data_IF_400080337126
#
_entry.id   IF_400080337126
#
_cell.length_a   1.000
_cell.length_b   1.000
_cell.length_c   1.000
_cell.angle_alpha   90.00
_cell.angle_beta   90.00
_cell.angle_gamma   90.00
#
_symmetry.space_group_name_H-M   'P 1'
#
loop_
_entity.id
_entity.type
_entity.pdbx_description
1 polymer ?
#
# COMPACT_ATOMS: atom_id res chain seq x y z
N UNK A 1 -13.70 7.27 28.94
CA UNK A 1 -12.48 6.52 28.02
C UNK A 1 -12.12 5.18 29.18
N UNK A 2 -13.06 4.12 29.42
CA UNK A 2 -12.78 3.62 30.13
C UNK A 2 -13.29 1.93 29.38
N UNK A 3 -12.27 1.71 28.55
CA UNK A 3 -11.68 0.25 27.81
C UNK A 3 -10.46 -0.12 28.06
N UNK A 4 -10.70 -1.23 28.26
CA UNK A 4 -9.58 -2.42 28.09
C UNK A 4 -8.64 -2.60 28.86
N UNK A 5 -8.59 -2.36 29.70
CA UNK A 5 -6.76 -2.55 31.03
C UNK A 5 -6.73 -4.17 31.35
N UNK A 6 -8.11 -4.71 31.20
CA UNK A 6 -7.96 -6.09 31.43
C UNK A 6 -7.25 -6.98 30.26
N UNK A 7 -6.82 -6.57 29.14
CA UNK A 7 -6.16 -7.26 28.13
C UNK A 7 -4.63 -7.48 28.37
N UNK A 8 -4.16 -6.43 29.67
CA UNK A 8 -2.85 -6.48 30.53
C UNK A 8 -2.75 -6.64 31.38
N UNK A 9 -2.49 -8.25 31.77
CA UNK A 9 -2.62 -8.70 33.37
C UNK A 9 -1.54 -7.82 34.35
N UNK A 10 -0.28 -7.28 33.68
CA UNK A 10 0.01 -6.40 34.74
C UNK A 10 -0.08 -5.46 35.08
N UNK A 11 -0.96 -4.91 34.36
CA UNK A 11 -1.94 -3.22 34.47
C UNK A 11 -2.85 -3.18 35.37
N UNK A 12 -3.61 -5.02 35.83
CA UNK A 12 -4.45 -4.97 36.42
C UNK A 12 -4.46 -4.40 38.06
N UNK A 13 -3.07 -4.33 38.32
CA UNK A 13 -2.90 -4.52 39.30
C UNK A 13 -2.33 -3.30 39.92
N UNK A 14 -1.77 -2.29 39.13
CA UNK A 14 -1.62 -1.01 38.98
C UNK A 14 -2.92 0.27 39.10
N UNK A 15 -2.74 0.81 40.28
CA UNK A 15 -3.48 2.11 40.63
C UNK A 15 -3.17 2.84 39.93
N UNK A 16 -3.76 3.43 38.29
CA UNK A 16 -3.61 4.31 37.21
C UNK A 16 -3.65 5.53 38.46
N UNK A 17 -2.43 6.31 38.70
CA UNK A 17 -2.19 7.61 39.13
C UNK A 17 -3.32 8.59 38.07
N UNK A 18 -3.82 9.55 38.40
CA UNK A 18 -4.42 11.04 37.83
C UNK A 18 -3.63 11.65 36.87
N UNK A 19 -1.82 11.49 37.49
CA UNK A 19 -0.65 12.03 36.92
C UNK A 19 -0.04 10.89 35.49
N UNK A 20 -0.46 9.68 35.83
CA UNK A 20 0.06 8.54 35.08
C UNK A 20 -0.74 8.77 33.48
N UNK A 21 -1.96 9.18 33.75
CA UNK A 21 -2.95 9.27 32.69
C UNK A 21 -2.54 10.72 32.05
N UNK A 22 -2.20 11.94 32.64
CA UNK A 22 -1.94 12.90 32.40
C UNK A 22 -0.86 12.47 31.15
N UNK A 23 0.52 11.89 31.54
CA UNK A 23 1.68 11.02 31.36
C UNK A 23 1.82 10.91 29.77
N UNK A 24 0.53 9.69 29.86
CA UNK A 24 0.63 9.00 28.73
C UNK A 24 -0.27 10.07 27.64
N UNK A 25 -1.07 10.74 28.00
CA UNK A 25 -1.92 11.72 27.19
C UNK A 25 -1.07 12.66 26.52
N UNK A 26 0.35 13.09 27.42
CA UNK A 26 1.04 14.00 26.89
C UNK A 26 2.04 13.25 25.94
N UNK A 27 2.65 12.16 26.25
CA UNK A 27 3.16 11.17 25.36
C UNK A 27 2.17 10.56 24.13
N UNK A 28 1.10 10.24 23.96
CA UNK A 28 0.38 10.44 22.97
C UNK A 28 0.08 11.47 21.82
N UNK A 29 -0.19 13.08 22.52
CA UNK A 29 -0.34 13.76 21.67
C UNK A 29 1.23 14.48 21.17
N UNK A 30 2.56 14.01 21.48
CA UNK A 30 3.99 13.87 21.06
C UNK A 30 3.94 12.72 19.63
N UNK A 31 3.80 11.66 19.84
CA UNK A 31 3.32 11.19 18.70
C UNK A 31 3.05 11.18 17.91
N UNK A 32 1.33 11.83 17.89
CA UNK A 32 0.36 11.90 16.80
C UNK A 32 1.42 13.09 16.22
N UNK A 33 1.98 14.00 17.49
CA UNK A 33 2.26 15.66 16.25
C UNK A 33 3.83 15.26 15.57
N UNK A 34 4.54 14.37 16.20
CA UNK A 34 5.69 13.83 15.23
C UNK A 34 5.48 12.95 14.04
N UNK A 35 4.43 12.32 14.37
CA UNK A 35 4.27 11.33 12.96
C UNK A 35 3.08 11.63 12.25
N UNK A 36 2.23 12.69 12.35
CA UNK A 36 1.19 13.24 11.60
C UNK A 36 1.49 13.32 10.08
N UNK A 37 2.40 13.02 9.74
CA UNK A 37 2.89 13.24 8.10
C UNK A 37 3.01 11.52 7.68
N UNK A 38 3.04 10.89 8.94
CA UNK A 38 2.91 9.41 8.02
C UNK A 38 1.74 8.81 8.54
N UNK A 39 0.97 9.59 9.66
CA UNK A 39 -0.73 9.49 10.07
C UNK A 39 -1.55 10.13 8.87
N UNK A 40 -0.97 11.09 8.06
CA UNK A 40 -1.81 11.31 6.88
C UNK A 40 -1.10 11.29 5.64
N UNK A 41 -0.06 10.19 5.40
CA UNK A 41 0.18 9.76 4.37
C UNK A 41 -0.59 9.18 3.65
N UNK A 42 -0.77 9.71 2.10
CA UNK A 42 -1.45 8.75 1.59
C UNK A 42 -0.77 7.96 0.44
N UNK A 43 -0.84 6.40 1.15
CA UNK A 43 0.06 5.55 0.50
C UNK A 43 -0.06 5.27 -0.74
N UNK A 44 0.57 5.50 -1.84
CA UNK A 44 0.65 5.21 -3.02
C UNK A 44 0.16 3.83 -3.87
N UNK A 45 -0.49 3.55 -5.23
CA UNK A 45 -0.72 2.45 -5.14
C UNK A 45 -0.21 1.69 -6.14
N UNK A 46 1.00 2.29 -5.95
CA UNK A 46 2.26 0.88 -6.48
C UNK A 46 2.84 0.65 -4.71
N UNK A 47 2.55 1.26 -3.69
CA UNK A 47 2.99 0.54 -2.44
C UNK A 47 2.00 -1.01 -2.01
N UNK A 48 0.53 -0.51 -2.35
CA UNK A 48 -0.50 -0.91 -2.45
C UNK A 48 -0.71 -2.51 -3.16
N UNK A 49 -0.43 -2.45 -4.37
CA UNK A 49 -0.10 -3.26 -5.51
C UNK A 49 1.01 -2.69 -6.58
N UNK A 50 1.90 -3.04 -6.17
CA UNK A 50 3.12 -2.99 -6.61
C UNK A 50 3.13 -3.14 -8.37
N UNK A 51 2.59 -4.16 -8.79
CA UNK A 51 2.21 -5.30 -10.11
C UNK A 51 0.95 -5.42 -10.65
N UNK A 52 -0.28 -4.24 -9.43
CA UNK A 52 -1.42 -3.83 -10.30
C UNK A 52 -1.09 -3.22 -11.48
N UNK A 53 -0.73 -2.23 -12.13
CA UNK A 53 -0.40 -1.77 -13.59
C UNK A 53 0.47 -2.74 -14.63
N UNK A 54 1.13 -3.89 -14.24
CA UNK A 54 2.15 -4.19 -14.87
C UNK A 54 1.39 -5.61 -15.53
N UNK A 55 0.51 -5.99 -15.10
CA UNK A 55 -0.61 -7.15 -15.46
C UNK A 55 -1.06 -6.77 -16.79
N UNK A 56 -1.64 -5.52 -16.93
CA UNK A 56 -2.38 -4.67 -17.64
C UNK A 56 -1.73 -4.67 -18.98
N UNK A 57 -0.29 -3.66 -18.54
CA UNK A 57 0.65 -3.10 -19.19
C UNK A 57 1.37 -4.07 -20.26
N UNK A 58 1.43 -5.91 -19.85
CA UNK A 58 2.09 -7.15 -20.13
C UNK A 58 1.12 -7.15 -21.57
N UNK A 59 -0.19 -7.25 -20.97
CA UNK A 59 -1.01 -7.69 -21.83
C UNK A 59 -1.38 -6.83 -23.14
N UNK A 60 -1.11 -5.86 -23.15
CA UNK A 60 -0.98 -4.61 -23.90
C UNK A 60 0.36 -4.82 -25.11
N UNK A 61 1.35 -5.07 -24.63
CA UNK A 61 2.59 -5.02 -24.86
C UNK A 61 2.40 -5.92 -25.82
N UNK A 62 1.99 -7.78 -25.00
CA UNK A 62 2.14 -8.94 -25.97
C UNK A 62 1.07 -8.37 -27.13
N UNK A 63 -0.01 -7.51 -26.76
CA UNK A 63 -1.02 -7.82 -27.87
C UNK A 63 -0.14 -6.85 -29.48
N UNK A 64 0.33 -5.85 -29.00
CA UNK A 64 1.06 -5.19 -29.97
C UNK A 64 2.26 -5.72 -30.60
N UNK A 65 3.42 -6.02 -30.04
CA UNK A 65 3.98 -7.31 -30.67
C UNK A 65 3.27 -8.42 -31.23
N UNK A 66 2.39 -8.63 -30.77
CA UNK A 66 1.58 -10.11 -31.73
C UNK A 66 0.73 -9.20 -33.02
N UNK A 67 0.94 -8.26 -33.16
CA UNK A 67 -0.04 -7.40 -34.10
C UNK A 67 0.86 -6.89 -35.51
N UNK A 68 2.13 -6.65 -34.64
CA UNK A 68 3.47 -6.19 -35.50
C UNK A 68 3.93 -7.22 -36.48
N UNK A 69 4.60 -8.28 -34.94
CA UNK A 69 4.99 -9.83 -35.99
C UNK A 69 4.11 -10.22 -37.03
N UNK A 70 2.88 -10.44 -37.05
CA UNK A 70 1.62 -11.05 -37.89
C UNK A 70 1.73 -9.97 -39.25
N UNK A 71 1.55 -8.59 -39.11
CA UNK A 71 1.78 -8.41 -39.99
C UNK A 71 3.34 -7.95 -41.17
N UNK A 72 3.82 -7.87 -40.26
CA UNK A 72 5.30 -8.27 -41.01
C UNK A 72 5.45 -9.34 -41.80
N UNK A 73 5.32 -10.65 -41.32
CA UNK A 73 4.75 -12.08 -41.86
C UNK A 73 4.08 -12.13 -42.84
N UNK A 74 2.81 -11.23 -42.41
CA UNK A 74 1.96 -11.29 -43.71
C UNK A 74 2.32 -10.03 -44.91
N UNK A 75 3.24 -9.16 -44.87
CA UNK A 75 4.44 -8.14 -45.69
C UNK A 75 5.02 -8.98 -46.59
N UNK A 76 5.73 -10.06 -46.28
CA UNK A 76 6.71 -11.44 -46.51
C UNK A 76 5.99 -12.04 -47.41
N UNK A 77 5.00 -12.61 -46.75
CA UNK A 77 3.51 -13.85 -47.92
C UNK A 77 3.42 -12.80 -48.77
N UNK A 78 2.97 -12.11 -49.04
CA UNK A 78 2.40 -10.71 -49.85
C UNK A 78 3.31 -10.80 -50.99
N UNK A 79 4.99 -10.85 -50.67
CA UNK A 79 6.13 -10.58 -51.54
C UNK A 79 6.55 -11.46 -51.99
N UNK A 80 6.22 -12.81 -51.31
CA UNK A 80 6.43 -14.14 -52.04
C UNK A 80 5.60 -14.64 -53.16
N UNK A 81 4.57 -14.01 -53.09
CA UNK A 81 3.46 -14.95 -53.45
C UNK A 81 2.49 -16.11 -53.03
N UNK A 82 1.42 -16.05 -52.90
CA UNK A 82 0.27 -16.94 -52.14
C UNK A 82 0.89 -18.32 -52.45
#
# INVERSE_FOLDING_TARGET
MKQNIVQFPNLSQTSCQEDDVQHLNALYSDFESRFEDILTMVIPPWIISPYGDIEETNVIIQEELTELSTNEELKVQFKNGY
#
